data_IF_272884912143
#
_entry.id   IF_272884912143
#
_cell.length_a   1.000
_cell.length_b   1.000
_cell.length_c   1.000
_cell.angle_alpha   90.00
_cell.angle_beta   90.00
_cell.angle_gamma   90.00
#
_symmetry.space_group_name_H-M   'P 1'
#
loop_
_entity.id
_entity.type
_entity.pdbx_description
1 polymer ?
#
# COMPACT_ATOMS: atom_id res chain seq x y z
N UNK A 1 23.39 0.60 -20.77
CA UNK A 1 22.45 1.01 -18.87
C UNK A 1 22.30 1.99 -18.79
N UNK A 2 20.61 1.73 -19.40
CA UNK A 2 19.98 3.04 -18.88
C UNK A 2 19.42 2.96 -17.28
N UNK A 3 19.86 4.07 -16.61
CA UNK A 3 19.76 4.43 -14.90
C UNK A 3 18.11 4.40 -14.69
N UNK A 4 17.43 3.83 -14.00
CA UNK A 4 16.23 4.12 -13.14
C UNK A 4 15.59 5.49 -13.47
N UNK A 5 15.15 6.20 -14.09
CA UNK A 5 14.44 6.94 -14.10
C UNK A 5 13.97 7.50 -12.43
N UNK A 6 13.75 8.71 -12.14
CA UNK A 6 13.66 9.06 -10.57
C UNK A 6 12.31 8.25 -10.77
N UNK A 7 11.42 8.75 -11.54
CA UNK A 7 9.89 8.57 -11.37
C UNK A 7 9.21 7.34 -11.41
N UNK A 8 9.89 6.59 -11.52
CA UNK A 8 9.70 5.34 -11.30
C UNK A 8 10.13 4.89 -10.24
N UNK A 9 11.25 4.79 -9.69
CA UNK A 9 11.20 4.67 -8.28
C UNK A 9 10.62 5.28 -7.23
N UNK A 10 9.92 6.31 -7.79
CA UNK A 10 8.69 7.49 -6.72
C UNK A 10 7.41 6.82 -6.70
N UNK A 11 7.26 5.76 -8.03
CA UNK A 11 6.21 5.25 -8.23
C UNK A 11 6.17 3.91 -7.44
N UNK A 12 7.14 3.19 -7.45
CA UNK A 12 7.77 2.24 -6.36
C UNK A 12 7.38 2.12 -5.20
N UNK A 13 7.83 3.15 -4.58
CA UNK A 13 7.59 3.54 -3.56
C UNK A 13 6.41 4.57 -3.01
N UNK A 14 5.41 5.47 -4.22
CA UNK A 14 4.43 5.75 -3.47
C UNK A 14 3.14 4.90 -3.03
N UNK A 15 3.10 3.45 -4.57
CA UNK A 15 2.17 2.61 -3.82
C UNK A 15 2.17 2.17 -2.32
N UNK A 16 3.56 1.90 -2.59
CA UNK A 16 3.76 1.01 -0.53
C UNK A 16 3.58 1.87 0.14
N UNK A 17 3.56 3.08 0.24
CA UNK A 17 3.91 4.19 1.19
C UNK A 17 2.67 4.49 1.62
N UNK A 18 1.68 4.53 0.11
CA UNK A 18 0.23 5.16 0.30
C UNK A 18 -0.59 4.01 0.69
N UNK A 19 -0.53 2.66 0.72
CA UNK A 19 -1.08 1.66 1.44
C UNK A 19 -0.92 1.11 2.15
N UNK A 20 0.61 1.36 3.11
CA UNK A 20 0.45 1.60 4.51
C UNK A 20 -0.10 2.61 5.47
N UNK A 21 -0.40 3.36 4.79
CA UNK A 21 -0.76 5.05 5.30
C UNK A 21 -2.17 4.99 5.34
N UNK A 22 -3.11 3.96 4.88
CA UNK A 22 -3.95 3.61 4.54
C UNK A 22 -4.20 2.31 5.67
N UNK A 23 -3.39 1.08 6.19
CA UNK A 23 -3.53 0.56 6.85
C UNK A 23 -3.17 1.31 8.12
N UNK A 24 -2.43 1.88 8.39
CA UNK A 24 -2.50 2.83 9.57
C UNK A 24 -3.38 3.65 9.97
N UNK A 25 -4.27 4.18 9.18
CA UNK A 25 -5.69 4.83 9.29
C UNK A 25 -7.08 4.33 9.28
N UNK A 26 -6.86 2.74 9.38
CA UNK A 26 -7.82 1.79 9.61
C UNK A 26 -7.64 1.62 10.82
N UNK A 27 -6.64 1.35 11.64
CA UNK A 27 -6.16 0.76 12.91
C UNK A 27 -6.71 2.74 14.04
N UNK A 28 -5.97 3.28 13.27
CA UNK A 28 -6.49 4.59 14.06
C UNK A 28 -8.03 5.03 14.03
N UNK A 29 -8.98 4.74 12.96
CA UNK A 29 -10.25 4.91 12.78
C UNK A 29 -10.91 4.19 13.29
N UNK A 30 -10.49 2.34 13.67
CA UNK A 30 -11.12 1.93 14.42
C UNK A 30 -10.98 2.29 16.08
N UNK A 31 -9.46 2.37 16.99
CA UNK A 31 -9.29 3.23 17.51
C UNK A 31 -10.41 4.02 18.39
N UNK A 32 -10.22 5.29 17.56
CA UNK A 32 -10.97 6.73 17.42
C UNK A 32 -12.72 6.16 17.89
N UNK A 33 -13.27 5.55 17.05
CA UNK A 33 -14.58 5.04 16.84
C UNK A 33 -15.04 4.25 18.74
N UNK A 34 -13.49 3.34 18.70
CA UNK A 34 -14.04 2.86 20.31
C UNK A 34 -14.03 3.70 21.14
N UNK A 35 -12.66 4.27 20.86
CA UNK A 35 -12.64 5.67 22.00
C UNK A 35 -14.06 6.03 22.23
N UNK A 36 -14.23 6.54 21.59
CA UNK A 36 -15.70 7.41 21.39
C UNK A 36 -16.97 6.85 22.15
N UNK A 37 -17.01 5.47 21.39
CA UNK A 37 -18.00 4.65 22.06
C UNK A 37 -18.01 4.74 23.50
N UNK A 38 -16.50 4.20 23.95
CA UNK A 38 -16.54 3.85 25.58
C UNK A 38 -16.29 5.63 26.13
N UNK A 39 -16.48 6.42 25.98
CA UNK A 39 -16.59 8.01 26.68
C UNK A 39 -18.33 8.10 26.87
N UNK A 40 -19.33 7.57 26.06
CA UNK A 40 -20.66 7.59 25.81
C UNK A 40 -21.22 6.46 25.85
N UNK A 41 -20.79 5.59 26.83
CA UNK A 41 -21.17 4.22 26.98
C UNK A 41 -22.65 4.65 27.83
N UNK A 42 -22.90 5.69 28.35
CA UNK A 42 -23.59 5.50 29.81
C UNK A 42 -24.91 6.80 29.00
N UNK A 43 -24.48 6.97 27.70
CA UNK A 43 -25.65 7.82 27.05
C UNK A 43 -26.02 7.26 25.33
N UNK A 44 -25.60 6.62 24.83
CA UNK A 44 -26.16 5.53 23.83
C UNK A 44 -26.98 4.36 23.84
N UNK A 45 -28.26 4.92 23.17
CA UNK A 45 -28.85 3.72 23.81
C UNK A 45 -28.20 1.75 23.03
N UNK A 46 -28.53 0.75 23.41
CA UNK A 46 -27.92 -0.76 22.69
C UNK A 46 -28.15 -0.65 21.69
N UNK A 47 -29.15 -0.02 20.65
CA UNK A 47 -29.24 0.15 19.33
C UNK A 47 -27.92 1.00 18.11
N UNK A 48 -28.15 2.03 18.96
CA UNK A 48 -27.34 2.97 18.52
C UNK A 48 -25.80 2.45 18.82
N UNK A 49 -25.47 2.11 19.82
CA UNK A 49 -24.18 1.37 19.74
C UNK A 49 -23.50 -0.04 19.33
N UNK A 50 -24.44 -0.67 18.72
CA UNK A 50 -24.59 -1.91 17.58
C UNK A 50 -24.39 -1.25 16.08
N UNK A 51 -25.09 -0.20 15.56
CA UNK A 51 -25.02 0.36 14.47
C UNK A 51 -23.80 1.30 14.58
N UNK A 52 -22.85 1.78 15.51
CA UNK A 52 -21.95 2.45 16.07
C UNK A 52 -20.49 1.18 15.27
N UNK A 53 -20.78 -0.26 16.24
CA UNK A 53 -19.91 -1.44 15.67
C UNK A 53 -19.92 -1.62 14.68
N UNK A 54 -20.71 -2.07 14.21
CA UNK A 54 -20.82 -2.30 12.74
C UNK A 54 -20.33 -1.41 11.52
N UNK A 55 -20.15 0.07 11.86
CA UNK A 55 -19.98 0.75 11.23
C UNK A 55 -18.32 0.65 11.73
N UNK A 56 -18.03 0.87 12.04
CA UNK A 56 -16.04 0.72 12.85
C UNK A 56 -16.04 -0.98 12.19
N UNK A 57 -16.27 -1.95 12.58
CA UNK A 57 -16.02 -2.85 11.84
C UNK A 57 -15.92 -3.01 10.39
N UNK A 58 -17.36 -2.45 9.77
CA UNK A 58 -16.77 -2.28 8.43
C UNK A 58 -16.14 -1.48 8.21
N UNK A 59 -15.95 -0.23 8.28
CA UNK A 59 -15.39 0.98 7.74
C UNK A 59 -14.03 0.26 8.30
N UNK A 60 -13.50 -0.11 9.18
CA UNK A 60 -11.84 -0.75 9.40
C UNK A 60 -11.86 -1.86 8.55
N UNK A 61 -12.54 -2.96 8.06
CA UNK A 61 -12.09 -3.90 7.06
C UNK A 61 -12.21 -3.32 5.88
N UNK A 62 -12.95 -2.42 5.01
CA UNK A 62 -12.95 -1.80 4.20
C UNK A 62 -11.71 -1.12 3.58
N UNK A 63 -11.39 -0.18 4.73
CA UNK A 63 -9.59 0.66 4.72
C UNK A 63 -8.70 -0.19 4.81
N UNK A 64 -8.72 -1.03 5.48
CA UNK A 64 -7.54 -2.08 5.62
C UNK A 64 -7.42 -3.07 4.44
N UNK A 65 -8.47 -3.37 3.78
CA UNK A 65 -8.31 -4.23 2.52
C UNK A 65 -7.42 -3.68 1.34
N UNK A 66 -8.43 -2.11 1.24
CA UNK A 66 -7.56 -1.00 0.33
C UNK A 66 -6.37 -0.87 0.74
N UNK A 67 -5.68 -0.62 1.78
CA UNK A 67 -4.54 -0.48 2.03
C UNK A 67 -3.56 -1.88 1.63
N UNK A 68 -3.87 -3.02 2.29
CA UNK A 68 -3.58 -4.01 1.74
C UNK A 68 -3.45 -4.42 0.58
N UNK A 69 -4.22 -4.55 -0.36
CA UNK A 69 -4.44 -4.34 -1.70
C UNK A 69 -3.58 -3.56 -2.36
N UNK A 70 -3.45 -2.44 -2.04
CA UNK A 70 -2.14 -1.41 -2.44
C UNK A 70 -0.93 -2.05 -2.05
N UNK A 71 -0.59 -2.31 -0.91
CA UNK A 71 0.84 -2.70 -0.65
C UNK A 71 1.06 -3.89 -1.51
N UNK A 72 0.32 -4.73 -1.85
CA UNK A 72 0.33 -6.08 -2.48
C UNK A 72 0.34 -5.66 -3.50
N UNK A 73 -0.25 -4.63 -4.52
CA UNK A 73 0.24 -4.69 -5.84
C UNK A 73 1.58 -3.47 -5.78
N UNK A 74 2.18 -2.89 -5.25
CA UNK A 74 3.38 -2.50 -5.27
C UNK A 74 4.65 -3.01 -4.55
N UNK A 75 4.09 -4.12 -4.33
CA UNK A 75 5.23 -5.63 -3.76
C UNK A 75 5.90 -6.07 -5.26
N UNK A 76 4.40 -6.82 -5.89
CA UNK A 76 4.11 -7.43 -6.93
C UNK A 76 5.25 -6.42 -8.30
N UNK A 77 4.66 -5.30 -8.31
CA UNK A 77 5.75 -4.30 -9.41
C UNK A 77 7.33 -4.18 -8.95
N UNK A 78 7.41 -4.33 -7.64
CA UNK A 78 9.12 -4.30 -7.36
C UNK A 78 10.09 -5.44 -7.53
N UNK A 79 8.87 -6.13 -7.49
CA UNK A 79 9.26 -8.30 -7.32
C UNK A 79 9.39 -8.10 -8.87
N UNK A 80 8.73 -7.80 -9.92
CA UNK A 80 9.34 -8.31 -11.40
C UNK A 80 10.23 -7.26 -11.81
N UNK A 81 9.68 -5.75 -11.51
CA UNK A 81 11.28 -4.67 -11.79
C UNK A 81 12.55 -5.63 -11.79
N UNK A 82 12.86 -5.76 -9.70
CA UNK A 82 13.99 -6.67 -9.45
C UNK A 82 14.40 -7.53 -10.14
N UNK A 83 13.17 -8.40 -10.53
CA UNK A 83 13.79 -9.65 -11.23
C UNK A 83 13.68 -9.33 -12.94
N UNK A 84 13.46 -8.37 -13.43
CA UNK A 84 14.09 -8.18 -14.84
C UNK A 84 15.57 -7.41 -14.83
N UNK A 85 15.96 -6.46 -13.71
CA UNK A 85 17.05 -6.22 -13.32
C UNK A 85 18.10 -7.09 -13.20
N UNK A 86 17.79 -8.73 -12.79
CA UNK A 86 18.45 -9.30 -12.19
C UNK A 86 19.24 -10.21 -13.71
N UNK A 87 17.78 -10.43 -14.64
CA UNK A 87 18.22 -11.20 -15.71
C UNK A 87 18.75 -10.22 -16.89
N UNK A 88 19.28 -8.95 -16.90
CA UNK A 88 20.23 -8.40 -17.65
C UNK A 88 21.32 -8.35 -17.32
N UNK A 89 22.28 -9.66 -18.32
CA UNK A 89 22.97 -8.79 -19.70
C UNK A 89 22.62 -9.92 -20.98
N UNK A 90 22.09 -9.30 -21.70
CA UNK A 90 22.04 -9.63 -22.98
C UNK A 90 22.47 -9.08 -24.47
N UNK A 91 23.31 -7.80 -23.31
CA UNK A 91 24.27 -7.25 -24.37
C UNK A 91 25.86 -7.95 -24.61
N UNK A 92 26.13 -8.63 -24.96
CA UNK A 92 27.11 -8.97 -25.72
C UNK A 92 27.28 -7.55 -26.90
N UNK A 93 28.80 -6.72 -26.20
CA UNK A 93 28.97 -5.96 -26.98
C UNK A 93 29.84 -6.63 -28.40
N UNK A 94 28.69 -6.60 -29.24
CA UNK A 94 28.95 -6.96 -30.56
C UNK A 94 28.95 -5.39 -31.47
N UNK A 95 30.53 -6.10 -32.18
CA UNK A 95 31.26 -5.16 -33.25
C UNK A 95 31.72 -3.10 -32.87
N UNK A 96 32.75 -3.44 -31.87
CA UNK A 96 34.08 -2.40 -32.43
C UNK A 96 34.60 -3.09 -33.61
N UNK A 97 33.68 -3.44 -34.62
CA UNK A 97 34.94 -3.44 -36.11
C UNK A 97 34.57 -2.13 -36.75
N UNK A 98 35.38 -1.43 -36.74
CA UNK A 98 35.67 -0.17 -37.62
C UNK A 98 36.77 -0.28 -38.42
N UNK A 99 36.39 -1.26 -39.20
CA UNK A 99 37.97 -0.62 -40.71
C UNK A 99 38.13 0.44 -41.03
N UNK A 100 39.37 1.14 -40.20
CA UNK A 100 39.99 1.58 -41.52
C UNK A 100 40.88 2.31 -40.78
#
# INVERSE_FOLDING_TARGET
MTKPTIKERLIENTLIYLGMTLIFASLIFYGLIHYLIDIRHGVLSESTKQTLQMIQETGMVFIFALGAATCLAGMFYAVIKAWQRIKAPTVFPEDEEKTS
#
